data_IF_889510859371
#
_entry.id   IF_889510859371
#
_cell.length_a   1.000
_cell.length_b   1.000
_cell.length_c   1.000
_cell.angle_alpha   90.00
_cell.angle_beta   90.00
_cell.angle_gamma   90.00
#
_symmetry.space_group_name_H-M   'P 1'
#
loop_
_entity.id
_entity.type
_entity.pdbx_description
1 polymer ?
#
# COMPACT_ATOMS: atom_id res chain seq x y z
N UNK A 1 11.71 2.80 0.62
CA UNK A 1 12.01 2.38 -0.58
C UNK A 1 12.07 0.65 -1.37
N UNK A 2 12.27 0.56 -1.77
CA UNK A 2 12.50 -0.88 -2.59
C UNK A 2 13.72 -1.86 -2.04
N UNK A 3 14.58 -1.07 -1.44
CA UNK A 3 15.58 -1.59 -0.34
C UNK A 3 15.22 -2.20 0.79
N UNK A 4 13.92 -1.50 1.66
CA UNK A 4 13.33 -2.47 2.70
C UNK A 4 11.95 -3.42 2.04
N UNK A 5 11.73 -3.01 0.77
CA UNK A 5 9.96 -3.79 0.21
C UNK A 5 9.96 -3.68 -1.06
N UNK A 6 10.21 -4.70 -1.73
CA UNK A 6 10.04 -4.34 -3.51
C UNK A 6 8.49 -5.39 -3.78
N UNK A 7 7.88 -4.74 -4.19
CA UNK A 7 6.11 -4.85 -4.67
C UNK A 7 6.07 -5.41 -6.26
N UNK A 8 5.18 -6.73 -6.45
CA UNK A 8 4.86 -6.54 -7.97
C UNK A 8 4.22 -5.50 -8.37
N UNK A 9 5.08 -4.93 -9.68
CA UNK A 9 4.43 -3.78 -10.62
C UNK A 9 3.00 -3.51 -10.79
N UNK A 10 2.18 -4.46 -10.76
CA UNK A 10 1.03 -5.12 -11.64
C UNK A 10 -0.02 -3.90 -10.84
N UNK A 11 0.19 -2.84 -9.81
CA UNK A 11 -0.59 -2.26 -9.51
C UNK A 11 -0.18 -0.86 -9.39
N UNK A 12 1.42 -0.40 -9.87
CA UNK A 12 2.25 0.33 -9.96
C UNK A 12 2.43 1.53 -8.39
N UNK A 13 1.78 0.89 -7.39
CA UNK A 13 2.05 1.37 -6.07
C UNK A 13 3.35 1.22 -5.46
N UNK A 14 3.97 0.74 -5.85
CA UNK A 14 6.07 0.84 -5.44
C UNK A 14 6.42 2.55 -4.88
N UNK A 15 6.01 3.44 -6.36
CA UNK A 15 6.32 5.13 -5.93
C UNK A 15 5.29 5.29 -4.89
N UNK A 16 4.33 5.06 -4.51
CA UNK A 16 3.31 5.40 -3.58
C UNK A 16 3.75 4.99 -1.84
N UNK A 17 4.11 3.80 -1.61
CA UNK A 17 4.80 2.68 -0.61
C UNK A 17 5.84 4.00 -0.69
N UNK A 18 6.57 4.23 -1.24
CA UNK A 18 8.00 5.25 -1.13
C UNK A 18 7.55 6.55 -0.54
N UNK A 19 6.72 6.88 -0.72
CA UNK A 19 5.96 8.23 -0.41
C UNK A 19 5.62 8.02 0.96
N UNK A 20 4.85 6.89 1.15
CA UNK A 20 4.04 6.80 2.97
C UNK A 20 5.45 6.28 3.46
N UNK A 21 6.47 5.72 3.12
CA UNK A 21 7.67 5.66 3.85
C UNK A 21 8.35 7.37 4.43
N UNK A 22 8.40 7.92 3.34
CA UNK A 22 9.22 9.63 3.51
C UNK A 22 8.31 9.97 4.56
N UNK A 23 7.09 9.94 4.74
CA UNK A 23 6.03 10.12 5.50
C UNK A 23 5.80 9.85 7.04
N UNK A 24 6.11 8.71 6.83
CA UNK A 24 6.28 7.76 8.04
C UNK A 24 7.76 8.37 9.03
N UNK A 25 8.67 8.66 8.15
CA UNK A 25 9.75 8.87 8.35
C UNK A 25 9.81 10.06 9.32
N UNK A 26 9.34 10.91 8.58
CA UNK A 26 9.27 12.33 9.18
C UNK A 26 8.84 12.58 10.27
N UNK A 27 7.27 11.57 10.90
CA UNK A 27 6.40 12.06 11.90
C UNK A 27 7.66 11.24 12.93
N UNK A 28 7.73 10.06 12.67
CA UNK A 28 8.60 9.41 13.68
C UNK A 28 9.69 10.37 14.39
N UNK A 29 10.80 10.96 12.73
CA UNK A 29 11.89 12.00 13.09
C UNK A 29 11.67 13.29 13.77
N UNK A 30 10.20 14.00 13.45
CA UNK A 30 9.72 15.59 14.42
C UNK A 30 9.44 14.96 15.83
N UNK A 31 8.74 13.52 15.96
CA UNK A 31 8.39 13.00 17.30
C UNK A 31 9.75 13.24 18.27
N UNK A 32 10.89 12.48 17.70
CA UNK A 32 12.38 12.14 18.43
C UNK A 32 12.69 13.64 18.76
N UNK A 33 13.12 13.98 17.64
CA UNK A 33 13.68 15.92 17.88
C UNK A 33 13.14 16.89 18.59
N UNK A 34 11.44 16.49 18.32
CA UNK A 34 10.64 17.37 19.75
C UNK A 34 11.13 17.02 21.15
N UNK A 35 11.02 15.89 21.44
CA UNK A 35 11.20 15.33 22.79
C UNK A 35 12.60 15.01 22.94
N UNK A 36 13.96 15.44 22.09
CA UNK A 36 15.42 15.76 22.23
C UNK A 36 15.45 13.98 22.60
N UNK A 37 15.16 12.89 22.05
CA UNK A 37 15.56 11.75 22.22
C UNK A 37 16.59 11.17 20.54
N UNK A 38 17.14 10.21 20.88
CA UNK A 38 17.71 10.30 20.14
C UNK A 38 17.54 9.49 18.76
N UNK A 39 18.15 10.08 17.57
CA UNK A 39 17.37 9.32 16.29
C UNK A 39 18.28 8.31 15.90
N UNK A 40 17.79 7.39 15.11
CA UNK A 40 18.46 6.35 14.42
C UNK A 40 18.29 5.11 15.44
N UNK A 41 18.64 5.49 16.67
CA UNK A 41 18.43 4.19 17.92
C UNK A 41 17.23 2.87 17.64
N UNK A 42 17.73 1.85 18.22
CA UNK A 42 16.87 0.87 18.04
C UNK A 42 14.90 1.04 18.32
N UNK A 43 14.63 2.14 19.39
CA UNK A 43 13.23 2.21 19.57
C UNK A 43 12.76 2.91 18.32
N UNK A 44 13.36 4.41 17.94
CA UNK A 44 13.43 4.88 16.79
C UNK A 44 13.19 3.85 15.48
N UNK A 45 13.84 3.09 15.55
CA UNK A 45 13.79 1.61 14.14
C UNK A 45 12.50 1.54 14.29
N UNK A 46 11.80 0.66 15.72
CA UNK A 46 10.50 0.30 15.90
C UNK A 46 9.78 0.82 15.64
N UNK A 47 9.51 2.04 15.88
CA UNK A 47 8.33 2.86 15.94
C UNK A 47 8.47 3.09 14.34
N UNK A 48 9.17 3.14 13.42
CA UNK A 48 9.32 3.54 11.94
C UNK A 48 9.02 2.12 11.57
N UNK A 49 9.09 1.06 11.85
CA UNK A 49 9.10 0.35 11.00
C UNK A 49 7.29 -0.25 11.57
N UNK A 50 6.79 0.11 12.81
CA UNK A 50 5.40 -0.06 13.04
C UNK A 50 4.36 0.42 12.19
N UNK A 51 4.77 1.91 12.06
CA UNK A 51 3.69 2.42 11.16
C UNK A 51 4.32 2.29 9.34
N UNK A 52 5.88 1.91 9.11
CA UNK A 52 5.74 1.67 7.36
C UNK A 52 5.68 0.12 7.23
N UNK A 53 5.15 -0.93 8.23
CA UNK A 53 4.77 -2.66 7.60
C UNK A 53 3.62 -2.58 7.82
N UNK A 54 2.73 -2.05 8.53
CA UNK A 54 1.39 -2.32 7.96
C UNK A 54 0.83 -2.12 6.59
N UNK A 55 1.20 -0.50 6.04
CA UNK A 55 1.10 -0.19 5.16
C UNK A 55 1.94 -0.89 3.75
N UNK A 56 3.12 -1.11 3.81
CA UNK A 56 3.36 -2.13 3.29
C UNK A 56 2.53 -3.80 2.70
N UNK A 57 2.21 -4.67 4.05
CA UNK A 57 1.60 -6.06 4.34
C UNK A 57 0.14 -5.58 3.50
N UNK A 58 -0.09 -4.54 3.82
CA UNK A 58 -1.80 -4.97 3.20
C UNK A 58 -1.90 -4.56 1.81
N UNK A 59 -0.58 -3.52 1.09
CA UNK A 59 -0.39 -3.74 -0.30
C UNK A 59 -0.12 -5.15 -0.57
N UNK A 60 0.72 -5.92 -0.43
CA UNK A 60 1.20 -7.10 -0.46
C UNK A 60 -0.11 -8.04 -0.98
N UNK A 61 -0.59 -7.56 0.35
CA UNK A 61 -1.52 -9.15 -0.19
C UNK A 61 -2.79 -8.73 -1.05
N UNK A 62 -2.93 -7.54 -1.72
CA UNK A 62 -3.88 -6.72 -2.67
C UNK A 62 -2.99 -6.92 -3.79
N UNK A 63 -1.86 -6.83 -4.18
CA UNK A 63 -1.50 -7.06 -5.02
C UNK A 63 -1.15 -8.39 -5.42
N UNK A 64 -0.77 -9.38 -4.63
CA UNK A 64 -0.44 -10.97 -4.35
C UNK A 64 -2.21 -11.37 -4.79
N UNK A 65 -2.94 -11.11 -4.54
CA UNK A 65 -4.52 -11.67 -4.66
C UNK A 65 -4.72 -11.33 -6.28
N UNK A 66 -4.74 -10.00 -6.73
CA UNK A 66 -4.75 -9.42 -7.76
C UNK A 66 -4.06 -10.21 -8.55
N UNK A 67 -2.45 -10.36 -8.65
CA UNK A 67 -1.72 -11.08 -9.59
C UNK A 67 -2.35 -12.69 -10.05
N UNK A 68 -2.40 -12.87 -8.60
CA UNK A 68 -3.06 -14.51 -8.66
C UNK A 68 -4.34 -14.67 -9.49
N UNK A 69 -5.13 -13.61 -9.42
CA UNK A 69 -6.58 -13.51 -10.05
C UNK A 69 -6.52 -13.04 -11.61
N UNK A 70 -5.37 -12.22 -11.90
CA UNK A 70 -5.21 -11.88 -13.63
C UNK A 70 -4.37 -13.08 -14.14
N UNK A 71 -3.43 -13.97 -13.20
CA UNK A 71 -3.04 -14.80 -13.55
C UNK A 71 -3.81 -16.28 -14.27
N UNK A 72 -4.51 -16.34 -14.00
CA UNK A 72 -5.88 -17.28 -14.50
C UNK A 72 -6.41 -17.30 -15.36
N UNK A 73 -6.02 -17.65 -16.54
CA UNK A 73 -6.90 -17.48 -17.88
C UNK A 73 -8.40 -18.04 -17.95
N UNK A 74 -8.95 -18.64 -16.79
CA UNK A 74 -9.73 -19.62 -16.86
C UNK A 74 -11.78 -18.30 -17.11
N UNK A 75 -12.08 -18.87 -17.61
CA UNK A 75 -13.47 -18.01 -18.73
C UNK A 75 -13.81 -17.44 -17.69
N UNK A 76 -14.22 -18.79 -16.13
CA UNK A 76 -14.84 -18.39 -14.96
C UNK A 76 -14.25 -16.74 -14.50
N UNK A 77 -12.88 -16.61 -14.52
CA UNK A 77 -12.42 -15.43 -13.77
C UNK A 77 -12.10 -14.09 -14.29
N UNK A 78 -12.45 -14.53 -15.77
CA UNK A 78 -13.25 -12.95 -16.49
C UNK A 78 -14.34 -12.84 -16.43
N UNK A 79 -15.13 -13.81 -16.47
CA UNK A 79 -16.63 -13.16 -15.86
C UNK A 79 -16.60 -12.88 -14.83
N UNK A 80 -16.46 -13.42 -13.92
CA UNK A 80 -16.34 -12.34 -12.32
C UNK A 80 -15.82 -10.97 -12.40
N UNK A 81 -14.04 -11.06 -12.95
CA UNK A 81 -13.70 -9.87 -13.25
C UNK A 81 -14.62 -8.58 -14.03
N UNK A 82 -15.05 -8.93 -15.03
CA UNK A 82 -16.09 -8.39 -15.70
C UNK A 82 -17.32 -7.88 -15.01
N UNK A 83 -18.17 -8.53 -14.27
CA UNK A 83 -19.04 -8.34 -13.17
C UNK A 83 -18.73 -7.61 -12.46
N UNK A 84 -17.64 -7.49 -11.71
CA UNK A 84 -17.05 -7.47 -10.49
C UNK A 84 -16.66 -5.51 -10.62
N UNK A 85 -16.03 -5.23 -11.61
CA UNK A 85 -15.99 -3.52 -12.35
C UNK A 85 -17.27 -3.44 -12.88
N UNK A 86 -18.33 -3.63 -13.62
CA UNK A 86 -19.46 -3.08 -13.65
C UNK A 86 -20.06 -2.82 -12.37
N UNK A 87 -19.68 -4.00 -11.60
CA UNK A 87 -20.48 -3.62 -10.25
C UNK A 87 -19.92 -1.76 -9.54
N UNK A 88 -18.43 -2.02 -9.27
CA UNK A 88 -17.98 -1.02 -9.08
C UNK A 88 -18.13 0.45 -9.74
N UNK A 89 -18.24 0.16 -11.13
CA UNK A 89 -18.56 1.81 -12.09
C UNK A 89 -19.71 2.05 -11.43
N UNK A 90 -20.79 0.98 -11.87
CA UNK A 90 -22.32 1.55 -11.29
C UNK A 90 -22.45 2.20 -9.40
N UNK A 91 -21.36 2.15 -8.79
CA UNK A 91 -21.34 2.49 -7.18
C UNK A 91 -20.58 4.24 -7.27
N UNK A 92 -20.81 4.84 -6.96
CA UNK A 92 -19.86 5.86 -7.34
C UNK A 92 -18.95 5.95 -5.96
N UNK A 93 -19.54 6.04 -5.18
CA UNK A 93 -19.05 5.73 -3.76
C UNK A 93 -18.16 5.18 -3.59
N UNK A 94 -18.29 3.54 -4.35
CA UNK A 94 -17.06 2.73 -4.06
C UNK A 94 -16.04 2.68 -5.10
N UNK A 95 -16.45 3.48 -6.09
CA UNK A 95 -15.01 3.80 -7.36
C UNK A 95 -14.53 4.59 -6.32
N UNK A 96 -14.75 5.90 -5.93
CA UNK A 96 -14.23 7.05 -4.96
C UNK A 96 -12.65 6.44 -4.25
N UNK A 97 -13.89 5.50 -3.22
CA UNK A 97 -13.00 4.75 -2.32
C UNK A 97 -11.80 4.19 -2.60
N UNK A 98 -12.17 3.29 -3.87
CA UNK A 98 -10.80 2.48 -4.79
C UNK A 98 -9.78 3.34 -5.21
N UNK A 99 -10.67 4.19 -5.69
CA UNK A 99 -9.54 5.43 -6.62
C UNK A 99 -8.73 6.42 -5.79
N UNK A 100 -9.56 6.19 -4.00
CA UNK A 100 -8.43 7.13 -3.37
C UNK A 100 -7.82 6.59 -2.79
N UNK A 101 -7.91 4.96 -2.52
CA UNK A 101 -6.94 4.14 -2.07
C UNK A 101 -5.71 3.55 -2.85
N UNK A 102 -5.88 3.53 -4.44
CA UNK A 102 -4.89 3.24 -5.17
C UNK A 102 -4.46 4.64 -5.82
N UNK A 103 -4.70 5.53 -5.13
CA UNK A 103 -3.76 7.10 -5.06
C UNK A 103 -2.89 7.30 -3.88
N UNK A 104 -3.44 6.34 -3.05
CA UNK A 104 -2.90 6.40 -1.95
C UNK A 104 -2.93 7.25 -0.63
N UNK A 105 -4.01 8.02 -0.79
CA UNK A 105 -4.87 9.32 -0.14
C UNK A 105 -5.84 8.72 0.35
#
# INVERSE_FOLDING_TARGET
>A
GDSAHSIHPIAGQGWNLGIKDIKNLNVVFNDYTLKKHEVGNENFCKKYNSLSYKNAFQLYQITDKLNYHFKREENFYRLLSNTGFNFIENKRGLKEKITKFAMGV
#
